data_IF_549352890734
#
_entry.id   IF_549352890734
#
_cell.length_a   1.000
_cell.length_b   1.000
_cell.length_c   1.000
_cell.angle_alpha   90.00
_cell.angle_beta   90.00
_cell.angle_gamma   90.00
#
_symmetry.space_group_name_H-M   'P 1'
#
loop_
_entity.id
_entity.type
_entity.pdbx_description
1 polymer ?
#
# COMPACT_ATOMS: atom_id res chain seq x y z
N UNK A 1 18.64 -19.68 -3.43
CA UNK A 1 17.93 -19.41 -3.73
C UNK A 1 17.44 -18.99 -2.89
N UNK A 2 16.75 -19.12 -3.15
CA UNK A 2 16.06 -18.73 -2.34
C UNK A 2 14.51 -19.07 -2.36
N UNK A 3 14.31 -19.14 -1.14
CA UNK A 3 12.82 -19.36 -1.00
C UNK A 3 12.27 -18.03 -0.77
N UNK A 4 11.45 -17.62 -0.96
CA UNK A 4 10.56 -17.21 -0.22
C UNK A 4 9.16 -17.65 1.01
N UNK A 5 9.51 -17.01 1.99
CA UNK A 5 8.57 -17.41 2.61
C UNK A 5 7.00 -17.06 2.34
N UNK A 6 6.17 -17.52 2.90
CA UNK A 6 4.56 -16.95 2.55
C UNK A 6 4.66 -15.51 3.16
N UNK A 7 5.08 -15.16 4.34
CA UNK A 7 4.91 -13.97 5.03
C UNK A 7 5.47 -13.03 4.19
N UNK A 8 7.03 -13.37 3.21
CA UNK A 8 7.35 -12.71 2.18
C UNK A 8 6.33 -11.87 1.63
N UNK A 9 5.85 -12.82 0.82
CA UNK A 9 4.68 -12.88 -0.23
C UNK A 9 3.87 -11.87 -0.09
N UNK A 10 3.46 -12.35 1.22
CA UNK A 10 2.25 -11.28 1.64
C UNK A 10 2.93 -9.97 1.39
N UNK A 11 3.88 -9.76 2.41
CA UNK A 11 4.27 -8.02 2.21
C UNK A 11 4.26 -7.57 1.26
N UNK A 12 5.06 -8.26 0.48
CA UNK A 12 5.12 -8.17 -1.27
C UNK A 12 4.01 -7.85 -1.94
N UNK A 13 3.08 -8.13 -1.37
CA UNK A 13 1.41 -7.90 -2.26
C UNK A 13 0.92 -6.67 -1.53
N UNK A 14 1.36 -6.89 -0.18
CA UNK A 14 0.52 -5.24 0.20
C UNK A 14 1.48 -4.05 0.11
N UNK A 15 2.90 -4.08 -0.38
CA UNK A 15 3.75 -3.22 -0.90
C UNK A 15 2.93 -3.15 -2.27
N UNK A 16 2.65 -3.47 -2.84
CA UNK A 16 2.32 -3.56 -4.68
C UNK A 16 1.06 -2.70 -4.35
N UNK A 17 0.10 -3.32 -3.80
CA UNK A 17 -1.14 -2.81 -3.98
C UNK A 17 -1.30 -1.16 -2.97
N UNK A 18 -0.32 -1.01 -1.66
CA UNK A 18 -0.64 0.43 -1.54
C UNK A 18 0.25 1.31 -2.60
N UNK A 19 1.08 1.05 -2.92
CA UNK A 19 2.19 1.59 -4.08
C UNK A 19 1.09 2.19 -5.27
N UNK A 20 0.25 0.97 -5.58
CA UNK A 20 -0.73 1.70 -6.91
C UNK A 20 -1.62 2.39 -6.65
N UNK A 21 -2.33 2.06 -5.10
CA UNK A 21 -2.97 2.99 -4.45
C UNK A 21 -2.70 4.93 -4.15
N UNK A 22 -1.55 4.46 -4.11
CA UNK A 22 -0.49 5.79 -3.94
C UNK A 22 -0.84 6.58 -5.34
N UNK A 23 -0.39 6.14 -6.18
CA UNK A 23 -0.02 6.60 -7.60
C UNK A 23 -1.68 7.04 -8.34
N UNK A 24 -2.70 6.29 -7.59
CA UNK A 24 -4.52 6.44 -8.00
C UNK A 24 -4.81 7.94 -7.56
N UNK A 25 -4.37 7.75 -6.01
CA UNK A 25 -5.22 9.02 -5.73
C UNK A 25 -3.87 9.96 -5.39
N UNK A 26 -3.15 9.94 -5.99
CA UNK A 26 -2.18 11.21 -6.59
C UNK A 26 -0.99 11.48 -5.56
N UNK A 27 -0.52 10.11 -4.46
CA UNK A 27 -0.12 11.37 -3.11
C UNK A 27 1.38 10.56 -3.23
N UNK A 28 2.15 11.81 -3.48
CA UNK A 28 3.28 12.03 -3.35
C UNK A 28 4.42 12.46 -2.78
N UNK A 29 5.42 12.55 -2.78
CA UNK A 29 6.66 12.91 -2.15
C UNK A 29 6.35 14.32 -1.59
N UNK A 30 5.46 15.28 -3.21
CA UNK A 30 5.56 16.82 -2.63
C UNK A 30 4.25 17.01 -2.01
N UNK A 31 3.26 15.64 -1.84
CA UNK A 31 1.99 16.39 -1.25
C UNK A 31 2.80 16.08 0.37
N UNK A 32 3.50 15.67 0.90
CA UNK A 32 4.44 14.92 1.96
C UNK A 32 5.24 15.94 2.84
N UNK A 33 5.39 16.48 1.80
CA UNK A 33 6.64 17.88 1.85
C UNK A 33 5.10 19.54 2.21
N UNK A 34 4.58 19.34 1.42
CA UNK A 34 3.89 20.26 1.64
C UNK A 34 2.51 20.51 2.51
N UNK A 35 2.16 19.18 2.44
CA UNK A 35 1.23 19.14 3.93
C UNK A 35 1.15 17.71 4.21
N UNK A 36 1.78 17.79 4.98
CA UNK A 36 2.54 16.30 6.09
C UNK A 36 1.11 15.97 6.70
N UNK A 37 0.30 16.52 7.02
CA UNK A 37 -0.86 16.09 7.61
C UNK A 37 -1.96 15.03 6.86
N UNK A 38 -2.09 15.81 5.99
CA UNK A 38 -2.77 15.26 5.03
C UNK A 38 -2.62 14.16 4.14
N UNK A 39 -1.00 14.08 4.07
CA UNK A 39 -0.10 13.12 3.42
C UNK A 39 -0.29 11.89 4.23
N UNK A 40 -0.48 11.97 5.79
CA UNK A 40 -0.30 10.65 6.36
C UNK A 40 -1.79 10.61 6.86
N UNK A 41 -2.82 11.22 6.87
CA UNK A 41 -3.83 10.72 6.97
C UNK A 41 -4.52 9.63 5.53
N UNK A 42 -4.48 10.28 4.10
CA UNK A 42 -4.27 9.35 3.26
C UNK A 42 -3.51 8.35 3.41
N UNK A 43 -2.69 8.32 3.41
CA UNK A 43 -2.01 6.96 3.65
C UNK A 43 -2.46 5.80 4.70
N UNK A 44 -2.87 6.68 5.40
CA UNK A 44 -3.47 5.78 6.86
C UNK A 44 -4.30 5.12 5.94
N UNK A 45 -5.27 5.72 5.07
CA UNK A 45 -6.53 5.27 4.50
C UNK A 45 -5.98 4.14 3.48
N UNK A 46 -5.08 4.29 3.01
CA UNK A 46 -4.68 3.19 1.82
C UNK A 46 -4.24 2.25 2.65
N UNK A 47 -2.92 2.36 3.87
CA UNK A 47 -2.80 1.25 4.17
C UNK A 47 -4.09 0.52 4.75
N UNK A 48 -5.08 1.17 5.80
CA UNK A 48 -6.51 0.01 5.79
C UNK A 48 -6.91 -0.43 4.56
N UNK A 49 -7.27 0.14 3.75
CA UNK A 49 -7.60 -0.60 2.29
C UNK A 49 -6.94 -1.16 2.34
N UNK A 50 -5.43 -1.42 1.97
CA UNK A 50 -4.63 -2.75 1.23
C UNK A 50 -4.95 -3.54 1.91
N UNK A 51 -4.46 -3.29 3.33
CA UNK A 51 -4.71 -4.53 4.76
C UNK A 51 -6.21 -5.30 4.09
N UNK A 52 -7.24 -4.56 4.14
CA UNK A 52 -8.22 -5.64 3.97
C UNK A 52 -8.45 -6.49 2.78
N UNK A 53 -7.71 -5.40 1.23
CA UNK A 53 -7.35 -6.96 0.16
C UNK A 53 -6.81 -7.67 0.33
N UNK A 54 -5.56 -7.50 1.15
CA UNK A 54 -5.32 -8.90 1.25
C UNK A 54 -5.78 -9.23 2.46
N UNK A 55 -6.26 -9.00 3.39
CA UNK A 55 -6.49 -10.43 4.47
C UNK A 55 -7.81 -10.99 3.81
N UNK A 56 -8.54 -10.63 3.18
CA UNK A 56 -9.67 -11.04 2.31
C UNK A 56 -9.53 -12.33 1.07
N UNK A 57 -7.71 -11.93 1.26
CA UNK A 57 -7.29 -12.53 -0.31
C UNK A 57 -7.61 -12.53 -1.44
N UNK A 58 -8.45 -11.02 -1.84
CA UNK A 58 -8.51 -10.54 -2.78
C UNK A 58 -7.39 -10.52 -3.81
N UNK A 59 -7.66 -10.90 -5.26
CA UNK A 59 -6.84 -11.32 -5.78
C UNK A 59 -6.89 -10.38 -7.20
N UNK A 60 -6.20 -8.97 -7.28
CA UNK A 60 -6.64 -8.44 -8.40
C UNK A 60 -5.41 -8.93 -9.54
N UNK A 61 -6.48 -8.86 -10.82
CA UNK A 61 -5.44 -9.62 -11.72
C UNK A 61 -5.58 -9.03 -12.76
#
# INVERSE_FOLDING_TARGET
MLFRSIEEQAQERFERVVEQMKQAHGITEQLKAENQMEWVARMNNIQACAREIVDKGMIYQ
#
